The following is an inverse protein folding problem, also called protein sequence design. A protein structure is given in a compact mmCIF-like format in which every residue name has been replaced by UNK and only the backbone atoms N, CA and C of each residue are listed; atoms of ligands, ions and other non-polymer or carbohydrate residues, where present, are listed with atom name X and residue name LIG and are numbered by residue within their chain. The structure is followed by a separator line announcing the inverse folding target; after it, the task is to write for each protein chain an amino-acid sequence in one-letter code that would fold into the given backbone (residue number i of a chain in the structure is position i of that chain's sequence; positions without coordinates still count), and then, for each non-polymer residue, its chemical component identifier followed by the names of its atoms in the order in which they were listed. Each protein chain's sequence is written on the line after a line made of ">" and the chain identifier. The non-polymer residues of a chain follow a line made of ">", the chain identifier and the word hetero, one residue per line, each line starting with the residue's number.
data_IF_923212231691
#
_entry.id   IF_923212231691
#
_cell.length_a   1.000
_cell.length_b   1.000
_cell.length_c   1.000
_cell.angle_alpha   90.00
_cell.angle_beta   90.00
_cell.angle_gamma   90.00
#
_symmetry.space_group_name_H-M   'P 1'
#
loop_
_entity.id
_entity.type
_entity.pdbx_description
1 polymer ?
#
# COMPACT_ATOMS: atom_id res chain seq x y z
N UNK A 1 -10.76 12.40 -2.25
CA UNK A 1 -10.13 13.04 -1.05
C UNK A 1 -8.76 13.11 -1.37
N UNK A 2 -7.84 14.06 -1.21
CA UNK A 2 -6.47 14.33 -1.99
C UNK A 2 -6.04 14.76 -0.28
N UNK A 3 -5.32 14.07 0.55
CA UNK A 3 -4.42 15.00 1.20
C UNK A 3 -3.44 15.88 0.74
N UNK A 4 -3.32 17.39 1.14
CA UNK A 4 -2.50 18.33 0.44
C UNK A 4 -2.07 18.71 1.65
N UNK A 5 -0.51 18.90 1.64
CA UNK A 5 0.47 19.82 2.49
C UNK A 5 1.20 19.01 3.83
N UNK A 6 0.48 18.22 4.37
CA UNK A 6 1.79 17.09 5.50
C UNK A 6 1.90 16.04 4.59
N UNK A 7 1.55 15.19 3.83
CA UNK A 7 1.99 14.11 2.89
C UNK A 7 2.18 13.44 3.67
N UNK A 8 1.41 13.02 5.05
CA UNK A 8 1.86 11.82 5.65
C UNK A 8 1.57 10.45 5.05
N UNK A 9 2.79 9.49 5.17
CA UNK A 9 2.97 8.38 4.61
C UNK A 9 1.84 7.69 5.63
N UNK A 10 1.01 6.48 5.41
CA UNK A 10 -0.09 5.77 6.23
C UNK A 10 -1.46 6.73 6.12
N UNK A 11 -1.75 8.00 5.60
CA UNK A 11 -3.01 8.51 5.62
C UNK A 11 -4.24 7.68 5.21
N UNK A 12 -3.78 7.15 4.22
CA UNK A 12 -4.81 6.45 3.13
C UNK A 12 -5.94 5.60 3.63
N UNK A 13 -5.72 4.94 4.33
CA UNK A 13 -6.72 3.86 4.83
C UNK A 13 -7.49 4.26 5.49
N UNK A 14 -7.12 4.68 6.57
CA UNK A 14 -7.44 5.74 7.41
C UNK A 14 -8.77 6.53 7.47
N UNK A 15 -8.20 7.56 5.97
CA UNK A 15 -8.80 8.81 5.25
C UNK A 15 -9.84 8.30 4.57
N UNK A 16 -9.82 7.03 3.94
CA UNK A 16 -10.89 6.04 3.17
C UNK A 16 -11.74 5.94 4.15
N UNK A 17 -11.78 5.33 5.30
CA UNK A 17 -12.53 5.27 6.48
C UNK A 17 -13.48 6.40 6.47
N UNK A 18 -12.35 7.17 7.17
CA UNK A 18 -13.60 8.99 7.19
C UNK A 18 -14.50 9.16 6.01
N UNK A 19 -14.03 9.09 5.10
CA UNK A 19 -14.51 9.56 4.19
C UNK A 19 -16.22 8.33 3.61
N UNK A 20 -15.68 7.23 3.81
CA UNK A 20 -17.04 5.68 4.13
C UNK A 20 -17.74 6.56 4.98
N UNK A 21 -17.93 6.96 6.39
CA UNK A 21 -18.50 7.17 7.70
C UNK A 21 -18.90 8.64 7.05
N UNK A 22 -18.47 9.43 6.78
CA UNK A 22 -19.02 10.86 6.15
C UNK A 22 -20.12 10.65 4.61
N UNK A 23 -19.75 9.89 3.71
CA UNK A 23 -20.27 9.63 2.55
C UNK A 23 -21.08 7.80 2.66
N UNK A 24 -21.74 7.50 3.23
CA UNK A 24 -22.02 6.24 3.80
C UNK A 24 -22.66 5.11 2.18
N UNK A 25 -23.27 5.84 1.54
CA UNK A 25 -23.66 5.54 0.39
C UNK A 25 -23.03 5.49 -1.09
N UNK A 26 -22.01 6.18 -0.72
CA UNK A 26 -20.75 6.11 -1.99
C UNK A 26 -19.44 4.94 -2.06
N UNK A 27 -19.36 4.45 -3.05
CA UNK A 27 -17.81 3.90 -2.83
C UNK A 27 -16.80 4.33 -2.74
N UNK A 28 -16.14 3.96 -2.33
CA UNK A 28 -14.78 5.05 -1.49
C UNK A 28 -13.66 3.78 -2.03
N UNK A 29 -12.62 4.45 -2.37
CA UNK A 29 -11.14 3.87 -2.96
C UNK A 29 -10.32 4.80 -2.50
N UNK A 30 -9.24 4.18 -1.64
CA UNK A 30 -7.80 4.93 -1.08
C UNK A 30 -6.96 3.64 -2.40
N UNK A 31 -6.00 4.83 -3.21
CA UNK A 31 -4.74 4.53 -3.91
C UNK A 31 -3.31 4.68 -3.10
N UNK A 32 -2.77 3.57 -2.67
CA UNK A 32 -1.91 3.61 -2.00
C UNK A 32 -0.79 2.80 -1.93
N UNK A 33 0.79 3.17 -1.73
CA UNK A 33 1.87 2.53 -1.85
C UNK A 33 2.03 2.00 -0.69
N UNK A 34 3.04 0.22 -1.22
CA UNK A 34 3.25 -0.64 -0.19
C UNK A 34 4.10 0.00 1.14
N UNK A 35 4.87 0.91 1.13
CA UNK A 35 5.46 1.48 2.09
C UNK A 35 4.73 2.28 2.74
N UNK A 36 3.63 3.16 2.27
CA UNK A 36 2.46 4.09 3.16
C UNK A 36 1.59 2.74 4.15
N UNK A 37 1.09 1.89 2.87
CA UNK A 37 0.38 1.03 3.74
C UNK A 37 1.13 0.12 4.66
N UNK A 38 2.30 -0.14 5.03
CA UNK A 38 2.76 -1.00 5.79
C UNK A 38 2.98 0.02 7.08
N UNK A 39 2.69 1.54 7.54
CA UNK A 39 2.54 2.25 8.70
C UNK A 39 1.09 2.11 9.38
N UNK A 40 0.31 2.13 8.43
CA UNK A 40 -1.33 2.28 9.09
C UNK A 40 -2.16 1.23 8.59
N UNK A 41 -2.06 0.36 7.98
CA UNK A 41 -2.98 -0.55 7.14
C UNK A 41 -3.39 -1.50 8.37
N UNK A 42 -3.55 -1.43 9.69
CA UNK A 42 -4.13 -2.18 10.89
C UNK A 42 -5.42 -1.53 10.97
N UNK A 43 -5.42 -0.28 10.75
CA UNK A 43 -7.22 0.44 10.38
C UNK A 43 -8.09 -0.53 9.41
N UNK A 44 -7.54 -1.14 8.85
CA UNK A 44 -8.76 -2.51 8.15
C UNK A 44 -9.35 -2.97 9.15
N UNK A 45 -8.68 -3.23 10.19
CA UNK A 45 -9.79 -3.64 11.47
C UNK A 45 -10.17 -2.94 11.87
N UNK A 46 -10.02 -1.59 12.53
CA UNK A 46 -11.59 -0.41 12.47
C UNK A 46 -12.53 -0.79 11.21
N UNK A 47 -12.13 -0.09 9.94
CA UNK A 47 -13.30 -0.49 8.86
C UNK A 47 -14.06 -1.88 9.00
N UNK A 48 -13.73 -3.07 9.37
CA UNK A 48 -14.20 -4.21 9.62
C UNK A 48 -15.00 -3.83 10.62
N UNK A 49 -14.80 -3.47 11.68
CA UNK A 49 -15.54 -3.44 13.03
C UNK A 49 -16.91 -2.67 12.77
N UNK A 50 -16.37 -1.66 12.30
CA UNK A 50 -17.49 -0.37 12.06
C UNK A 50 -18.65 -0.94 10.50
N UNK A 51 -18.55 -1.89 9.62
CA UNK A 51 -19.06 -2.28 8.82
C UNK A 51 -19.20 -1.15 7.51
N UNK A 52 -17.60 -0.85 7.16
CA UNK A 52 -18.25 0.41 6.57
C UNK A 52 -16.84 -0.09 5.44
N UNK A 53 -17.80 -0.74 4.23
CA UNK A 53 -16.34 -1.03 3.46
C UNK A 53 -16.13 -0.15 2.44
N UNK A 54 -14.52 0.14 2.38
CA UNK A 54 -13.47 0.37 1.72
C UNK A 54 -12.82 0.15 0.47
N UNK A 55 -12.23 0.53 -0.39
CA UNK A 55 -11.69 -0.35 -1.09
C UNK A 55 -10.29 0.05 -1.14
N UNK A 56 -9.17 -0.78 -1.06
CA UNK A 56 -7.21 -0.22 -1.31
C UNK A 56 -6.55 -0.53 -2.41
N UNK A 57 -6.50 0.07 -3.09
CA UNK A 57 -5.88 -0.41 -4.54
C UNK A 57 -4.40 -0.12 -3.84
N UNK A 58 -3.48 -1.17 -3.76
CA UNK A 58 -2.16 -1.39 -3.16
C UNK A 58 -1.54 -1.38 -4.30
N UNK A 59 -0.44 -0.30 -4.88
CA UNK A 59 0.62 -0.49 -5.62
C UNK A 59 1.89 -1.11 -5.37
N UNK A 60 2.34 -2.31 -5.53
CA UNK A 60 3.86 -2.70 -4.81
C UNK A 60 4.68 -2.74 -5.85
N UNK A 61 5.82 -2.06 -5.08
CA UNK A 61 7.18 -2.60 -6.07
C UNK A 61 8.48 -2.66 -4.82
N UNK A 62 7.89 -2.52 -3.60
CA UNK A 62 8.41 -3.78 -2.15
C UNK A 62 9.94 -2.08 -1.86
N UNK A 63 9.34 -0.61 -2.46
CA UNK A 63 9.99 0.31 -2.20
C UNK A 63 9.65 1.74 -1.58
N UNK A 64 10.63 2.29 -1.06
CA UNK A 64 9.53 3.92 -0.63
C UNK A 64 10.50 4.46 -1.97
N UNK A 65 9.14 4.36 -2.95
CA UNK A 65 9.23 4.67 -4.65
C UNK A 65 9.64 6.26 -4.66
N UNK A 66 9.02 6.99 -4.29
CA UNK A 66 9.28 8.38 -4.55
C UNK A 66 10.76 9.03 -3.85
N UNK A 67 11.11 8.31 -2.91
CA UNK A 67 12.47 8.60 -2.31
C UNK A 67 13.91 7.52 -3.54
N UNK A 68 13.43 6.35 -3.89
CA UNK A 68 14.06 6.03 -4.58
C UNK A 68 14.53 6.73 -6.06
N UNK A 69 13.28 7.14 -6.64
CA UNK A 69 13.51 7.60 -7.78
C UNK A 69 14.19 9.72 -7.97
N UNK A 70 13.88 10.15 -6.87
CA UNK A 70 14.83 11.03 -6.60
C UNK A 70 16.26 11.27 -6.13
N UNK A 71 16.79 9.52 -5.80
CA UNK A 71 18.24 9.62 -5.61
C UNK A 71 18.50 8.90 -6.82
N UNK A 72 17.87 8.26 -7.80
CA UNK A 72 18.13 7.83 -8.92
C UNK A 72 18.32 9.04 -9.86
N UNK A 73 17.59 10.13 -9.66
CA UNK A 73 17.25 11.08 -10.58
C UNK A 73 18.67 11.76 -10.14
N UNK A 74 19.00 12.21 -9.07
CA UNK A 74 20.17 12.81 -8.84
C UNK A 74 21.59 12.40 -8.92
N UNK A 75 21.58 10.76 -9.47
CA UNK A 75 22.93 10.44 -9.96
C UNK A 75 23.51 9.75 -9.02
N UNK A 76 22.85 9.07 -8.06
CA UNK A 76 23.54 8.19 -7.20
C UNK A 76 22.23 6.42 -7.18
N UNK A 77 23.10 5.49 -7.20
CA UNK A 77 22.37 4.19 -7.13
C UNK A 77 21.22 4.43 -5.75
N UNK A 78 20.17 3.42 -5.88
CA UNK A 78 19.23 2.96 -4.76
C UNK A 78 20.17 2.80 -3.24
N UNK A 79 19.65 3.46 -2.46
CA UNK A 79 20.65 3.88 -1.72
C UNK A 79 19.34 3.59 -0.26
N UNK A 80 19.24 2.41 0.31
CA UNK A 80 18.18 1.73 1.81
C UNK A 80 17.01 2.52 1.21
N UNK A 81 16.43 2.54 -0.12
CA UNK A 81 15.11 2.74 -0.28
C UNK A 81 13.99 1.62 -0.25
N UNK A 82 14.75 0.67 -0.95
CA UNK A 82 14.17 -1.06 -1.38
C UNK A 82 14.36 -1.75 -0.36
N UNK A 83 13.24 -2.32 0.28
CA UNK A 83 13.16 -3.29 0.92
C UNK A 83 13.49 -4.58 0.62
N UNK A 84 14.98 -4.78 0.84
CA UNK A 84 16.00 -6.07 0.71
C UNK A 84 16.54 -6.01 1.64
N UNK A 85 16.76 -7.59 1.80
CA UNK A 85 17.64 -8.14 2.80
C UNK A 85 18.92 -7.69 2.32
N UNK A 86 19.48 -7.99 3.99
CA UNK A 86 20.87 -7.60 4.33
C UNK A 86 21.83 -8.18 3.51
N UNK A 87 22.72 -8.24 2.66
CA UNK A 87 23.81 -9.70 2.02
C UNK A 87 24.85 -9.48 3.42
N UNK A 88 25.10 -10.59 3.68
CA UNK A 88 25.89 -10.87 4.27
C UNK A 88 27.46 -10.75 4.15
N UNK A 89 27.38 -10.94 2.59
CA UNK A 89 29.36 -10.35 2.63
C UNK A 89 29.33 -8.81 2.29
N UNK A 90 28.54 -7.99 1.99
CA UNK A 90 28.92 -6.48 1.61
C UNK A 90 28.47 -6.12 2.82
N UNK A 91 27.32 -6.53 3.75
CA UNK A 91 26.71 -5.64 4.82
C UNK A 91 25.44 -4.84 4.49
N UNK A 92 25.55 -4.54 3.57
CA UNK A 92 24.55 -3.28 2.62
C UNK A 92 22.65 -4.36 2.43
N UNK A 93 21.90 -3.38 2.11
CA UNK A 93 20.62 -3.47 1.88
C UNK A 93 20.49 -3.89 0.29
N UNK A 94 20.91 -4.53 -0.06
CA UNK A 94 21.71 -5.20 -1.61
C UNK A 94 20.99 -6.49 -2.57
N UNK A 95 20.74 -7.63 -1.01
CA UNK A 95 20.15 -8.57 -1.73
C UNK A 95 18.76 -8.84 -2.18
N UNK A 96 18.46 -10.40 -1.62
CA UNK A 96 16.66 -10.54 -2.49
C UNK A 96 15.82 -9.15 -1.90
N UNK A 97 14.71 -9.39 -2.76
CA UNK A 97 13.96 -8.31 -2.10
C UNK A 97 13.37 -9.21 -0.79
N UNK A 98 12.34 -8.81 -0.03
CA UNK A 98 11.63 -8.93 1.46
C UNK A 98 10.24 -9.49 0.63
N UNK A 99 9.89 -10.53 0.77
CA UNK A 99 8.71 -11.44 -0.05
C UNK A 99 7.62 -11.20 1.17
N UNK A 100 7.01 -9.87 1.32
CA UNK A 100 5.82 -9.32 1.45
C UNK A 100 4.88 -9.54 0.52
N UNK A 101 3.55 -10.24 1.33
CA UNK A 101 2.13 -10.47 0.60
C UNK A 101 1.25 -9.84 1.16
N UNK A 102 0.95 -8.85 0.91
CA UNK A 102 0.05 -7.72 1.32
C UNK A 102 -1.46 -8.08 1.11
N UNK A 103 -1.90 -8.90 0.32
CA UNK A 103 -3.00 -9.19 -0.16
C UNK A 103 -3.49 -10.71 0.91
N UNK A 104 -2.10 -11.59 1.34
CA UNK A 104 -2.73 -12.03 2.29
C UNK A 104 -2.42 -11.49 3.71
N UNK A 105 -1.87 -10.56 4.01
CA UNK A 105 -1.81 -9.75 4.89
C UNK A 105 -3.00 -9.38 5.54
N UNK A 106 -3.91 -8.20 4.30
CA UNK A 106 -5.10 -8.03 4.32
C UNK A 106 -6.46 -8.85 4.24
N UNK A 107 -6.41 -10.70 3.63
CA UNK A 107 -6.74 -11.32 4.09
C UNK A 107 -6.50 -11.97 5.57
N UNK A 108 -5.71 -12.03 6.47
CA UNK A 108 -5.34 -12.07 7.58
C UNK A 108 -6.52 -11.52 8.61
N UNK A 109 -6.38 -10.19 8.18
CA UNK A 109 -7.52 -9.27 8.98
C UNK A 109 -9.18 -9.69 8.54
N UNK A 110 -9.38 -10.67 7.33
CA UNK A 110 -10.99 -10.66 7.20
C UNK A 110 -10.88 -9.89 5.85
N UNK A 111 -10.23 -9.24 5.27
CA UNK A 111 -10.68 -8.44 3.83
C UNK A 111 -10.96 -9.66 3.06
N UNK A 112 -11.71 -9.04 1.15
CA UNK A 112 -11.32 -9.55 0.36
C UNK A 112 -10.55 -9.29 -0.23
N UNK A 113 -9.54 -10.00 -1.08
CA UNK A 113 -7.99 -9.52 -1.45
C UNK A 113 -8.47 -10.36 -2.98
N UNK A 114 -6.97 -9.62 -3.53
CA UNK A 114 -6.65 -10.10 -4.50
C UNK A 114 -5.41 -9.44 -5.22
N UNK A 115 -4.65 -10.39 -5.96
CA UNK A 115 -3.37 -10.48 -6.03
C UNK A 115 -3.56 -9.88 -8.35
N UNK A 116 -2.92 -9.04 -8.76
CA UNK A 116 -3.78 -8.59 -9.76
C UNK A 116 -1.90 -8.29 -10.48
N UNK A 117 -1.89 -8.59 -11.82
CA UNK A 117 -0.33 -8.37 -12.42
C UNK A 117 -0.82 -7.75 -13.75
N UNK A 118 -2.24 -8.05 -14.02
CA UNK A 118 -2.79 -7.39 -15.61
C UNK A 118 -3.74 -6.29 -15.34
N UNK A 119 -3.85 -5.83 -16.35
CA UNK A 119 -4.84 -5.15 -16.53
C UNK A 119 -6.38 -5.82 -16.38
N UNK A 120 -6.46 -6.68 -17.24
CA UNK A 120 -7.44 -7.66 -17.00
C UNK A 120 -8.25 -8.12 -15.83
N UNK A 121 -7.16 -8.74 -15.10
CA UNK A 121 -7.07 -9.30 -13.67
C UNK A 121 -7.57 -7.85 -12.78
N UNK A 122 -7.03 -6.62 -12.95
CA UNK A 122 -7.45 -5.43 -12.36
C UNK A 122 -8.98 -5.32 -12.83
N UNK A 123 -9.56 -5.28 -13.79
CA UNK A 123 -11.16 -5.15 -14.53
C UNK A 123 -11.96 -5.95 -13.86
N UNK A 124 -11.56 -7.24 -13.77
CA UNK A 124 -12.23 -8.18 -12.61
C UNK A 124 -12.22 -8.32 -11.52
N UNK A 125 -11.15 -7.85 -10.80
CA UNK A 125 -10.90 -7.61 -9.14
C UNK A 125 -12.07 -6.50 -8.95
N UNK A 126 -12.22 -5.48 -9.52
CA UNK A 126 -12.74 -3.95 -8.97
C UNK A 126 -14.36 -4.56 -9.72
N UNK A 127 -14.43 -5.52 -10.55
CA UNK A 127 -15.68 -5.81 -10.39
C UNK A 127 -16.23 -6.18 -9.83
N UNK A 128 -16.03 -7.41 -9.10
CA UNK A 128 -16.22 -8.41 -7.94
C UNK A 128 -15.99 -7.55 -6.41
N UNK A 129 -15.35 -6.38 -6.61
CA UNK A 129 -14.94 -5.78 -4.96
C UNK A 129 -16.41 -5.06 -4.26
#
# INVERSE_FOLDING_TARGET
>A
HVEYGYSCMGYEVNAALGVKLAEPQREVYAMVGDGAFMMLHSELVTSIQEGCKINVVLFDNMTNGCINNLQMEHGMDSYTTEFRFRNPEGGKLDGKLVPVDFAMLAAAYGCKTYRVTTEQQLLDALADA
#
